data_IF_739793833425
#
_entry.id   IF_739793833425
#
_cell.length_a   1.000
_cell.length_b   1.000
_cell.length_c   1.000
_cell.angle_alpha   90.00
_cell.angle_beta   90.00
_cell.angle_gamma   90.00
#
_symmetry.space_group_name_H-M   'P 1'
#
loop_
_entity.id
_entity.type
_entity.pdbx_description
1 polymer ?
#
# COMPACT_ATOMS: atom_id res chain seq x y z
N UNK A 1 -20.50 9.96 -4.85
CA UNK A 1 -18.94 9.67 -4.28
C UNK A 1 -17.56 9.56 -4.40
N UNK A 2 -17.34 10.66 -4.41
CA UNK A 2 -16.22 10.25 -4.93
C UNK A 2 -15.27 9.76 -4.36
N UNK A 3 -14.12 8.97 -4.83
CA UNK A 3 -13.39 7.97 -4.74
C UNK A 3 -11.88 8.98 -4.73
N UNK A 4 -10.92 8.61 -3.76
CA UNK A 4 -9.41 9.88 -4.06
C UNK A 4 -8.51 9.13 -4.25
N UNK A 5 -7.66 8.84 -4.68
CA UNK A 5 -6.08 8.42 -4.94
C UNK A 5 -5.01 9.18 -4.24
N UNK A 6 -4.91 7.93 -3.41
CA UNK A 6 -4.20 8.71 -2.56
C UNK A 6 -2.49 8.18 -2.77
N UNK A 7 -1.70 9.00 -2.19
CA UNK A 7 0.05 9.01 -2.66
C UNK A 7 0.60 8.49 -1.85
N UNK A 8 1.19 7.39 -0.73
CA UNK A 8 1.71 7.75 0.34
C UNK A 8 3.69 7.11 -0.40
N UNK A 9 4.38 8.05 0.21
CA UNK A 9 6.12 7.91 0.06
C UNK A 9 6.56 7.03 0.97
N UNK A 10 7.13 5.59 1.27
CA UNK A 10 6.93 4.57 2.42
C UNK A 10 8.79 4.46 1.84
N UNK A 11 9.82 5.05 0.66
CA UNK A 11 10.81 5.09 0.29
C UNK A 11 11.81 4.96 1.30
N UNK A 12 12.79 3.71 1.27
CA UNK A 12 13.92 3.85 2.65
C UNK A 12 13.60 3.15 3.85
N UNK A 13 12.24 2.40 3.63
CA UNK A 13 12.12 1.81 5.10
C UNK A 13 11.82 0.74 4.44
N UNK A 14 12.52 -0.61 5.40
CA UNK A 14 12.61 -1.70 5.27
C UNK A 14 11.13 -2.54 5.72
N UNK A 15 11.14 -3.73 5.24
CA UNK A 15 10.14 -4.72 6.01
C UNK A 15 10.20 -4.86 7.40
N UNK A 16 9.04 -4.95 7.73
CA UNK A 16 7.74 -4.70 8.12
C UNK A 16 7.20 -3.13 8.26
N UNK A 17 8.53 -2.71 8.11
CA UNK A 17 8.14 -1.17 8.20
C UNK A 17 7.28 -0.11 7.28
N UNK A 18 7.20 -0.99 5.98
CA UNK A 18 5.99 -0.28 4.61
C UNK A 18 4.77 -0.78 5.65
N UNK A 19 4.42 -1.82 5.40
CA UNK A 19 3.12 -2.50 5.94
C UNK A 19 2.98 -1.51 7.28
N UNK A 20 3.52 -1.24 8.21
CA UNK A 20 3.28 -0.94 9.60
C UNK A 20 2.95 0.41 9.57
N UNK A 21 3.61 1.15 8.24
CA UNK A 21 2.91 2.84 8.12
C UNK A 21 1.99 2.82 7.79
N UNK A 22 1.96 1.71 6.53
CA UNK A 22 0.83 1.53 5.34
C UNK A 22 -0.59 1.75 6.58
N UNK A 23 -0.55 0.56 7.40
CA UNK A 23 -2.04 0.32 8.29
C UNK A 23 -2.09 1.51 8.86
N UNK A 24 -0.80 2.08 9.73
CA UNK A 24 -1.36 3.48 10.30
C UNK A 24 -1.77 4.84 9.86
N UNK A 25 -1.30 4.74 8.45
CA UNK A 25 -2.23 6.12 7.46
C UNK A 25 -3.41 5.41 7.21
N UNK A 26 -3.52 4.07 6.65
CA UNK A 26 -4.87 3.85 6.30
C UNK A 26 -6.26 4.01 6.83
N UNK A 27 -5.82 4.45 8.24
CA UNK A 27 -6.81 4.48 9.25
C UNK A 27 -7.73 6.31 9.13
N UNK A 28 -6.66 6.43 8.55
CA UNK A 28 -7.29 7.91 8.19
C UNK A 28 -8.28 8.12 6.67
N UNK A 29 -8.38 6.64 6.36
CA UNK A 29 -9.03 7.29 4.74
C UNK A 29 -9.98 6.12 4.45
N UNK A 30 -11.45 6.70 3.98
CA UNK A 30 -12.61 5.72 3.89
C UNK A 30 -12.77 4.70 2.91
N UNK A 31 -13.40 3.80 3.14
CA UNK A 31 -13.76 2.77 2.40
C UNK A 31 -14.34 3.04 0.43
N UNK A 32 -13.32 2.59 0.13
CA UNK A 32 -13.42 2.87 -2.05
C UNK A 32 -12.12 3.79 -2.47
N UNK A 33 -11.44 4.17 -1.01
CA UNK A 33 -10.24 4.90 -1.48
C UNK A 33 -9.07 4.10 -2.12
N UNK A 34 -8.42 4.49 -3.16
CA UNK A 34 -7.39 3.82 -3.39
C UNK A 34 -5.79 4.44 -3.39
N UNK A 35 -5.31 3.50 -2.71
CA UNK A 35 -3.88 4.20 -2.15
C UNK A 35 -2.49 3.40 -2.85
N UNK A 36 -1.80 4.66 -3.40
CA UNK A 36 -0.90 4.25 -4.19
C UNK A 36 0.72 4.33 -2.99
N UNK A 37 1.34 3.18 -3.03
CA UNK A 37 2.28 3.27 -2.08
C UNK A 37 3.80 2.55 -2.62
N UNK A 38 4.48 3.96 -2.52
CA UNK A 38 5.90 3.63 -3.23
C UNK A 38 6.75 3.05 -1.95
N UNK A 39 7.51 2.17 -2.42
CA UNK A 39 8.24 1.16 -1.40
C UNK A 39 9.40 0.82 -2.47
N UNK A 40 10.53 0.78 -1.70
CA UNK A 40 11.51 -0.16 -2.70
C UNK A 40 12.10 -1.17 -1.84
N UNK A 41 12.11 -2.20 -0.77
CA UNK A 41 12.13 -2.65 -0.17
C UNK A 41 11.64 -4.21 -1.32
N UNK A 42 11.91 -5.01 -1.75
CA UNK A 42 11.43 -6.18 -2.73
C UNK A 42 10.57 -6.82 -2.10
N UNK A 43 10.66 -7.22 -0.50
CA UNK A 43 9.72 -8.01 0.09
C UNK A 43 8.61 -7.06 0.41
N UNK A 44 8.49 -6.04 0.09
CA UNK A 44 7.41 -5.34 0.27
C UNK A 44 6.23 -6.10 -0.76
N UNK A 45 5.85 -6.04 -1.52
CA UNK A 45 4.96 -6.57 -2.79
C UNK A 45 4.14 -7.68 -1.52
N UNK A 46 5.17 -8.60 -1.14
CA UNK A 46 4.38 -9.93 -0.53
C UNK A 46 3.92 -9.55 0.48
N UNK A 47 4.35 -8.37 1.26
CA UNK A 47 3.95 -8.77 3.09
C UNK A 47 2.55 -7.85 2.37
N UNK A 48 2.56 -6.85 1.41
CA UNK A 48 1.46 -6.31 1.32
C UNK A 48 0.09 -7.10 0.65
N UNK A 49 0.28 -8.11 -0.14
CA UNK A 49 -0.42 -8.93 -0.23
C UNK A 49 -0.92 -9.64 1.19
N UNK A 50 -0.36 -10.10 1.95
CA UNK A 50 -0.94 -10.54 3.08
C UNK A 50 -1.57 -9.62 4.29
N UNK A 51 -1.38 -8.58 3.72
CA UNK A 51 -1.47 -7.37 4.40
C UNK A 51 -3.18 -6.98 4.23
N UNK A 52 -3.33 -7.07 2.87
CA UNK A 52 -4.58 -6.99 1.94
C UNK A 52 -5.66 -8.06 2.19
N UNK A 53 -4.54 -9.56 2.16
CA UNK A 53 -5.65 -10.41 2.51
C UNK A 53 -6.55 -10.17 3.80
N UNK A 54 -5.20 -10.36 4.57
CA UNK A 54 -6.15 -10.20 6.07
C UNK A 54 -7.14 -8.96 6.45
N UNK A 55 -7.10 -7.83 6.06
CA UNK A 55 -7.92 -7.07 6.04
C UNK A 55 -9.17 -6.65 5.23
N UNK A 56 -8.88 -7.64 4.08
CA UNK A 56 -10.04 -8.05 3.12
C UNK A 56 -9.70 -6.55 1.66
N UNK A 57 -8.93 -5.43 1.90
CA UNK A 57 -8.41 -4.76 0.80
C UNK A 57 -8.64 -5.64 -0.57
N UNK A 58 -7.93 -4.97 -1.42
CA UNK A 58 -8.02 -5.30 -2.95
C UNK A 58 -6.61 -4.79 -3.13
N UNK A 59 -5.63 -5.75 -3.40
CA UNK A 59 -4.29 -5.21 -4.07
C UNK A 59 -4.62 -5.46 -5.85
N UNK A 60 -4.99 -3.89 -6.06
CA UNK A 60 -5.16 -3.68 -7.54
C UNK A 60 -4.16 -3.88 -8.68
N UNK A 61 -2.72 -3.18 -8.20
CA UNK A 61 -1.65 -3.86 -9.05
C UNK A 61 -0.45 -3.55 -8.01
N UNK A 62 0.90 -4.17 -8.40
CA UNK A 62 2.19 -3.87 -8.21
C UNK A 62 2.73 -3.84 -9.58
N UNK A 63 3.54 -2.49 -9.45
CA UNK A 63 4.78 -2.37 -10.91
C UNK A 63 6.30 -2.24 -9.98
N UNK A 64 6.88 -2.58 -10.78
CA UNK A 64 8.29 -2.81 -10.30
C UNK A 64 8.59 -2.01 -11.33
N UNK A 65 9.78 -0.83 -10.97
CA UNK A 65 10.15 -0.01 -11.93
C UNK A 65 11.87 0.41 -11.08
N UNK A 66 11.64 1.76 -11.15
CA UNK A 66 13.35 2.50 -10.53
C UNK A 66 12.63 2.27 -8.57
N UNK A 67 11.27 2.03 -8.79
CA UNK A 67 11.07 1.43 -6.82
C UNK A 67 9.70 0.81 -7.30
N UNK A 68 9.18 0.52 -5.98
CA UNK A 68 7.67 -0.44 -6.46
C UNK A 68 6.51 0.20 -6.15
N UNK A 69 5.58 -0.10 -7.38
CA UNK A 69 3.99 1.04 -7.00
C UNK A 69 3.45 0.02 -6.02
N UNK A 70 2.52 0.05 -5.32
CA UNK A 70 1.76 -0.92 -4.63
C UNK A 70 0.28 -0.17 -4.58
N UNK A 71 -0.87 -0.60 -5.33
CA UNK A 71 -2.05 0.10 -5.45
C UNK A 71 -2.86 -0.81 -4.59
N UNK A 72 -3.86 -0.64 -3.39
CA UNK A 72 -4.71 -0.95 -3.11
C UNK A 72 -5.69 -0.39 -3.03
N UNK A 73 -7.07 -1.23 -3.09
CA UNK A 73 -8.03 -0.46 -2.65
C UNK A 73 -8.71 -0.67 -1.13
N UNK A 74 -9.10 0.18 -0.42
CA UNK A 74 -9.89 -0.32 1.19
C UNK A 74 -11.33 -0.23 1.33
#
# INVERSE_FOLDING_TARGET
>A
MTKKNIKINLLGFKCPLPVLKANHLIKQYSNGDIIEIAVDDKAAPEDFKVYCDTKHYELISVEEDEYIKIKIRI
#
